data_IF_767359632825
#
_entry.id   IF_767359632825
#
_cell.length_a   1.000
_cell.length_b   1.000
_cell.length_c   1.000
_cell.angle_alpha   90.00
_cell.angle_beta   90.00
_cell.angle_gamma   90.00
#
_symmetry.space_group_name_H-M   'P 1'
#
loop_
_entity.id
_entity.type
_entity.pdbx_description
1 polymer ?
#
# COMPACT_ATOMS: atom_id res chain seq x y z
N UNK A 1 16.35 -19.23 5.53
CA UNK A 1 16.96 -18.08 6.33
C UNK A 1 15.59 -17.56 6.86
N UNK A 2 15.89 -17.57 8.26
CA UNK A 2 14.37 -17.19 9.04
C UNK A 2 14.23 -15.53 9.04
N UNK A 3 13.40 -15.27 8.20
CA UNK A 3 12.37 -13.88 8.47
C UNK A 3 12.61 -13.11 9.51
N UNK A 4 12.05 -13.52 10.82
CA UNK A 4 12.09 -12.67 12.05
C UNK A 4 13.43 -12.64 12.62
N UNK A 5 14.35 -13.07 12.29
CA UNK A 5 16.04 -13.18 12.76
C UNK A 5 16.46 -11.32 11.77
N UNK A 6 16.07 -11.74 10.29
CA UNK A 6 16.33 -11.06 9.34
C UNK A 6 16.04 -9.20 10.00
N UNK A 7 14.36 -9.43 10.45
CA UNK A 7 13.43 -8.18 11.38
C UNK A 7 14.29 -7.86 12.17
N UNK A 8 14.89 -8.84 13.09
CA UNK A 8 15.46 -8.36 14.25
C UNK A 8 16.50 -7.84 14.37
N UNK A 9 17.36 -8.35 13.18
CA UNK A 9 18.95 -7.39 13.11
C UNK A 9 18.51 -6.21 12.09
N UNK A 10 18.18 -6.28 11.44
CA UNK A 10 17.51 -4.42 9.97
C UNK A 10 16.94 -3.89 11.29
N UNK A 11 15.67 -4.28 11.71
CA UNK A 11 15.08 -2.86 12.75
C UNK A 11 16.07 -2.30 13.74
N UNK A 12 16.89 -3.56 14.34
CA UNK A 12 17.32 -3.13 15.68
C UNK A 12 18.91 -2.08 15.17
N UNK A 13 19.34 -2.64 14.07
CA UNK A 13 20.49 -2.19 13.75
C UNK A 13 20.50 -0.96 13.26
N UNK A 14 19.35 -0.45 12.40
CA UNK A 14 18.97 0.82 12.36
C UNK A 14 18.48 1.69 13.21
N UNK A 15 17.82 0.84 14.17
CA UNK A 15 17.14 1.93 15.42
C UNK A 15 18.02 2.23 16.59
N UNK A 16 19.70 0.96 16.59
CA UNK A 16 20.16 1.39 17.43
C UNK A 16 21.43 2.65 16.97
N UNK A 17 21.66 2.46 15.33
CA UNK A 17 22.37 3.37 14.97
C UNK A 17 21.78 5.11 15.14
N UNK A 18 20.73 5.43 14.51
CA UNK A 18 19.92 6.35 15.24
C UNK A 18 20.09 6.79 16.44
N UNK A 19 19.71 6.36 17.40
CA UNK A 19 19.58 6.21 19.06
C UNK A 19 21.03 6.71 19.26
N UNK A 20 21.99 6.26 18.90
CA UNK A 20 23.59 6.54 19.38
C UNK A 20 23.66 8.40 18.60
N UNK A 21 23.56 8.12 16.86
CA UNK A 21 23.62 9.22 16.77
C UNK A 21 22.76 10.54 17.17
N UNK A 22 21.24 10.31 17.68
CA UNK A 22 20.44 10.92 18.51
C UNK A 22 20.89 11.73 19.95
N UNK A 23 21.54 10.43 20.53
CA UNK A 23 22.38 11.48 22.08
C UNK A 23 23.89 11.40 21.49
N UNK A 24 24.33 11.54 20.82
CA UNK A 24 25.83 12.65 20.45
C UNK A 24 25.13 13.80 19.73
N UNK A 25 24.38 13.84 19.17
CA UNK A 25 24.06 15.09 18.35
C UNK A 25 23.43 16.13 19.52
N UNK A 26 21.63 15.49 20.44
CA UNK A 26 21.69 15.83 21.54
C UNK A 26 22.71 16.86 22.22
N UNK A 27 23.86 15.83 23.02
CA UNK A 27 24.84 16.32 23.44
C UNK A 27 25.28 17.47 22.68
N UNK A 28 25.87 17.59 21.65
CA UNK A 28 26.71 18.77 21.14
C UNK A 28 26.31 19.56 20.65
N UNK A 29 25.09 19.77 20.31
CA UNK A 29 24.44 20.77 19.90
C UNK A 29 23.29 21.84 21.17
N UNK A 30 22.69 20.55 22.10
CA UNK A 30 21.90 21.68 23.02
C UNK A 30 20.63 21.46 23.10
N UNK A 31 19.34 21.96 23.89
CA UNK A 31 18.27 21.80 23.45
C UNK A 31 17.55 22.81 21.79
N UNK A 32 17.66 23.92 22.00
CA UNK A 32 17.29 24.88 21.21
C UNK A 32 17.66 23.86 19.72
N UNK A 33 18.80 23.80 19.63
CA UNK A 33 19.29 23.28 18.14
C UNK A 33 18.42 21.93 17.81
N UNK A 34 18.76 20.99 18.75
CA UNK A 34 17.55 19.76 18.84
C UNK A 34 16.33 20.43 18.06
N UNK A 35 15.58 21.20 18.78
CA UNK A 35 14.04 21.21 18.51
C UNK A 35 13.76 21.92 17.77
N UNK A 36 14.71 22.75 17.06
CA UNK A 36 14.94 23.43 15.72
C UNK A 36 14.53 22.40 14.54
N UNK A 37 15.41 21.64 14.84
CA UNK A 37 15.93 20.13 13.69
C UNK A 37 14.55 19.09 13.87
N UNK A 38 13.94 19.43 15.16
CA UNK A 38 12.80 18.04 15.23
C UNK A 38 11.93 19.25 14.54
N UNK A 39 11.35 20.47 14.23
CA UNK A 39 10.14 20.92 13.84
C UNK A 39 10.51 20.95 12.70
N UNK A 40 11.67 21.12 11.87
CA UNK A 40 12.00 21.03 10.17
C UNK A 40 11.84 19.50 10.45
N UNK A 41 12.46 18.57 10.64
CA UNK A 41 12.09 16.90 10.20
C UNK A 41 10.46 16.74 10.18
N UNK A 42 9.57 17.57 11.40
CA UNK A 42 8.51 17.35 11.27
C UNK A 42 7.54 18.14 10.20
N UNK A 43 8.31 18.96 9.85
CA UNK A 43 7.68 20.10 8.51
C UNK A 43 7.96 19.04 7.05
N UNK A 44 9.44 18.16 7.04
CA UNK A 44 9.90 17.77 6.20
C UNK A 44 8.61 16.42 6.05
N UNK A 45 8.18 15.94 7.04
CA UNK A 45 7.36 14.83 7.14
C UNK A 45 5.68 15.09 6.43
N UNK A 46 5.39 16.31 7.03
CA UNK A 46 4.22 16.69 6.55
C UNK A 46 4.34 17.02 5.32
N UNK A 47 5.35 17.89 4.71
CA UNK A 47 5.70 18.29 3.09
C UNK A 47 5.58 16.76 2.43
N UNK A 48 6.44 16.02 3.05
CA UNK A 48 6.59 14.74 2.25
C UNK A 48 4.77 13.95 2.20
N UNK A 49 4.03 14.13 3.04
CA UNK A 49 2.99 13.42 2.94
C UNK A 49 1.75 13.97 1.84
N UNK A 50 1.80 15.46 1.91
CA UNK A 50 1.12 15.90 0.75
C UNK A 50 1.61 16.23 -0.60
N UNK A 51 2.85 15.97 -0.90
CA UNK A 51 3.66 15.94 -2.22
C UNK A 51 3.26 14.46 -2.56
N UNK A 52 3.65 13.07 -1.72
CA UNK A 52 3.46 11.87 -2.31
C UNK A 52 1.76 11.57 -2.77
N UNK A 53 1.04 12.54 -2.01
CA UNK A 53 -0.57 12.53 -2.64
C UNK A 53 -0.50 13.01 -3.69
N UNK A 54 0.33 14.23 -3.83
CA UNK A 54 -0.11 14.80 -5.44
C UNK A 54 0.46 14.34 -6.24
N UNK A 55 1.63 13.57 -6.00
CA UNK A 55 2.65 12.95 -7.16
C UNK A 55 1.58 11.57 -7.76
N UNK A 56 1.16 10.88 -6.56
CA UNK A 56 0.49 9.69 -6.90
C UNK A 56 -0.83 9.78 -7.68
N UNK A 57 -1.81 10.90 -6.97
CA UNK A 57 -2.60 11.54 -8.00
C UNK A 57 -2.89 12.19 -9.38
N UNK A 58 -1.68 13.01 -9.38
CA UNK A 58 -1.31 13.34 -10.89
C UNK A 58 -0.85 12.40 -11.82
N UNK A 59 0.09 10.97 -11.28
CA UNK A 59 0.89 10.34 -12.11
C UNK A 59 -0.07 9.04 -12.21
N UNK A 60 -1.23 8.86 -11.33
CA UNK A 60 -2.40 7.87 -11.54
C UNK A 60 -3.82 7.79 -12.98
N UNK A 61 -3.54 8.70 -13.29
CA UNK A 61 -4.79 9.67 -14.01
C UNK A 61 -3.78 9.06 -15.48
N UNK A 62 -2.28 10.11 -15.58
CA UNK A 62 -1.59 9.63 -16.93
C UNK A 62 -1.05 8.36 -16.61
N UNK A 63 -1.13 7.11 -15.90
CA UNK A 63 -0.50 5.90 -16.30
C UNK A 63 -1.64 5.21 -16.78
N UNK A 64 -2.99 5.58 -16.01
CA UNK A 64 -4.12 4.83 -16.59
C UNK A 64 -4.47 5.49 -18.23
N UNK A 65 -4.75 6.79 -17.92
CA UNK A 65 -4.80 7.05 -19.72
C UNK A 65 -3.73 6.35 -20.39
N UNK A 66 -2.57 6.16 -20.38
CA UNK A 66 -1.60 5.73 -20.90
C UNK A 66 -1.86 3.77 -21.36
N UNK A 67 -1.97 2.99 -20.03
CA UNK A 67 -2.10 2.04 -20.04
C UNK A 67 -3.52 1.67 -21.39
N UNK A 68 -4.59 2.12 -21.04
CA UNK A 68 -5.66 2.26 -21.64
C UNK A 68 -5.26 2.60 -23.16
N UNK A 69 -4.57 3.69 -24.01
CA UNK A 69 -3.91 4.06 -24.53
C UNK A 69 -2.92 2.76 -25.72
N UNK A 70 -2.14 2.32 -24.92
CA UNK A 70 -1.63 1.15 -25.02
C UNK A 70 -1.87 0.12 -25.38
N UNK A 71 -3.74 -0.30 -25.11
CA UNK A 71 -4.89 -1.01 -25.06
C UNK A 71 -5.28 -0.87 -26.88
N UNK A 72 -5.71 0.34 -26.91
CA UNK A 72 -5.59 0.40 -28.07
C UNK A 72 -4.68 0.19 -29.98
N UNK A 73 -3.76 -0.04 -29.55
CA UNK A 73 -2.47 -0.28 -30.12
C UNK A 73 -1.96 -1.39 -29.85
N UNK A 74 -2.82 -2.48 -29.48
CA UNK A 74 -2.59 -3.95 -29.61
C UNK A 74 -3.56 -4.55 -29.74
N UNK A 75 -3.66 -5.57 -30.48
CA UNK A 75 -4.76 -6.43 -31.52
C UNK A 75 -6.28 -6.04 -30.97
N UNK A 76 -6.99 -5.90 -32.05
CA UNK A 76 -8.51 -5.34 -31.39
C UNK A 76 -9.13 -6.31 -30.73
N UNK A 77 -8.78 -7.59 -30.71
CA UNK A 77 -9.39 -8.94 -29.57
C UNK A 77 -8.69 -8.36 -27.87
N UNK A 78 -8.19 -7.61 -27.71
CA UNK A 78 -7.09 -7.63 -26.42
C UNK A 78 -7.66 -6.21 -25.87
N UNK A 79 -7.90 -5.32 -26.86
CA UNK A 79 -8.57 -3.98 -26.86
C UNK A 79 -9.83 -3.88 -26.08
N UNK A 80 -11.20 -4.57 -27.40
CA UNK A 80 -11.72 -4.84 -26.54
C UNK A 80 -12.03 -5.83 -25.05
N UNK A 81 -11.00 -6.68 -24.81
CA UNK A 81 -11.41 -7.37 -23.47
C UNK A 81 -10.94 -6.30 -23.01
N UNK A 82 -9.93 -5.07 -22.69
CA UNK A 82 -9.31 -4.30 -21.82
C UNK A 82 -10.37 -2.97 -21.66
N UNK A 83 -11.19 -2.74 -22.26
CA UNK A 83 -12.02 -1.92 -22.54
C UNK A 83 -13.16 -2.52 -22.02
N UNK A 84 -13.59 -3.64 -21.88
CA UNK A 84 -14.40 -4.29 -21.45
C UNK A 84 -14.45 -4.67 -19.73
N UNK A 85 -13.19 -4.59 -19.65
CA UNK A 85 -12.44 -4.82 -18.17
C UNK A 85 -11.82 -3.22 -17.34
N UNK A 86 -12.44 -2.10 -17.73
CA UNK A 86 -11.61 -0.96 -17.59
C UNK A 86 -11.52 -0.75 -16.08
N UNK A 87 -13.18 -0.90 -15.58
CA UNK A 87 -12.63 -0.76 -13.76
C UNK A 87 -12.13 -1.98 -13.68
N UNK A 88 -11.94 -2.80 -13.90
CA UNK A 88 -10.42 -3.84 -13.04
C UNK A 88 -9.47 -3.55 -13.74
N UNK A 89 -9.07 -2.33 -14.53
CA UNK A 89 -7.70 -2.36 -14.47
C UNK A 89 -7.41 -0.98 -13.76
N UNK A 90 -8.33 -0.35 -13.40
CA UNK A 90 -8.33 1.05 -12.47
C UNK A 90 -8.10 0.51 -10.77
N UNK A 91 -9.27 -0.37 -10.59
CA UNK A 91 -8.63 -1.28 -9.18
C UNK A 91 -7.32 -1.77 -9.40
N UNK A 92 -6.86 -2.43 -10.01
CA UNK A 92 -5.40 -3.18 -10.13
C UNK A 92 -4.74 -1.63 -10.03
N UNK A 93 -4.99 -0.74 -10.62
CA UNK A 93 -3.93 0.32 -10.37
C UNK A 93 -3.65 0.98 -9.07
N UNK A 94 -5.02 1.38 -8.57
CA UNK A 94 -5.27 2.37 -7.34
C UNK A 94 -4.53 1.07 -6.10
N UNK A 95 -4.92 -0.15 -6.18
CA UNK A 95 -3.95 -1.21 -4.99
C UNK A 95 -2.74 -0.98 -5.36
N UNK A 96 -2.35 -1.07 -6.52
CA UNK A 96 -0.96 -0.93 -6.52
C UNK A 96 0.37 0.50 -6.47
N UNK A 97 -0.80 1.63 -6.94
CA UNK A 97 -0.64 2.79 -6.44
C UNK A 97 -0.53 3.21 -4.73
N UNK A 98 -1.42 2.69 -4.09
CA UNK A 98 -1.74 2.22 -2.38
C UNK A 98 -0.45 1.95 -2.20
N UNK A 99 -0.29 0.60 -2.58
CA UNK A 99 0.84 -0.17 -1.96
C UNK A 99 2.33 0.58 -2.19
N UNK A 100 2.70 1.23 -3.91
CA UNK A 100 3.96 2.35 -3.64
C UNK A 100 3.90 3.27 -3.04
N UNK A 101 2.53 4.14 -2.80
CA UNK A 101 2.63 5.04 -1.99
C UNK A 101 3.62 5.47 -0.74
N UNK A 102 3.24 4.44 0.39
CA UNK A 102 4.52 4.33 1.55
C UNK A 102 6.37 4.21 1.07
N UNK A 103 6.55 3.55 0.01
CA UNK A 103 7.66 3.52 -0.33
C UNK A 103 8.28 5.08 -1.10
N UNK A 104 7.14 5.80 -1.59
CA UNK A 104 7.27 7.02 -2.09
C UNK A 104 7.52 8.11 -1.34
N UNK A 105 6.48 7.72 -0.32
CA UNK A 105 6.98 8.81 1.08
C UNK A 105 8.13 8.63 1.82
N UNK A 106 8.79 7.84 1.89
CA UNK A 106 10.13 7.48 2.34
C UNK A 106 10.98 8.11 1.76
N UNK A 107 11.09 7.75 0.15
CA UNK A 107 11.82 8.27 -0.70
C UNK A 107 11.49 9.70 -0.36
N UNK A 108 10.97 10.62 -0.64
CA UNK A 108 10.29 12.22 -0.58
C UNK A 108 10.69 12.48 0.37
N UNK A 109 10.20 11.47 1.87
CA UNK A 109 10.91 12.24 3.33
C UNK A 109 12.65 12.68 3.47
N UNK A 110 13.12 11.07 3.10
CA UNK A 110 14.38 11.21 2.64
C UNK A 110 15.07 12.36 1.76
N UNK A 111 14.86 12.83 0.72
CA UNK A 111 15.09 13.61 -0.10
C UNK A 111 14.91 15.09 0.62
N UNK A 112 13.33 15.49 0.81
CA UNK A 112 13.31 16.76 1.88
C UNK A 112 14.56 16.59 2.73
N UNK A 113 14.52 16.09 3.85
CA UNK A 113 15.24 16.00 5.06
C UNK A 113 16.95 16.62 4.47
N UNK A 114 17.58 16.08 3.54
CA UNK A 114 18.96 15.69 2.94
C UNK A 114 18.76 17.17 2.08
N UNK A 115 17.81 18.24 1.28
CA UNK A 115 17.36 19.17 1.15
C UNK A 115 17.36 20.29 2.30
N UNK A 116 17.20 19.87 3.16
CA UNK A 116 16.68 20.91 4.44
C UNK A 116 17.89 20.71 5.16
N UNK A 117 18.69 20.18 5.10
CA UNK A 117 20.27 20.18 6.15
C UNK A 117 21.01 20.87 5.24
N UNK A 118 21.28 20.58 3.30
CA UNK A 118 22.11 21.31 2.47
C UNK A 118 21.66 23.01 2.48
N UNK A 119 20.40 23.20 2.81
CA UNK A 119 19.78 24.55 2.71
C UNK A 119 20.54 25.21 4.28
N UNK A 120 20.49 24.33 5.69
CA UNK A 120 21.02 24.75 6.48
C UNK A 120 22.37 24.95 7.08
N UNK A 121 22.63 24.01 5.72
CA UNK A 121 24.52 24.21 6.05
C UNK A 121 24.97 25.46 5.32
N UNK A 122 23.92 25.81 4.41
CA UNK A 122 24.21 26.83 3.43
C UNK A 122 24.04 28.78 4.26
N UNK A 123 22.93 28.12 4.63
CA UNK A 123 22.71 29.33 5.86
C UNK A 123 23.53 29.79 6.65
N UNK A 124 24.24 28.65 7.20
CA UNK A 124 25.45 28.69 8.52
C UNK A 124 26.48 29.18 7.64
N UNK A 125 26.43 28.90 6.41
CA UNK A 125 28.09 30.19 5.78
C UNK A 125 27.76 31.72 5.87
N UNK A 126 26.19 31.71 5.06
CA UNK A 126 26.36 33.27 5.47
C UNK A 126 26.12 33.76 7.23
N UNK A 127 25.72 33.38 7.91
CA UNK A 127 25.39 33.66 9.15
C UNK A 127 26.61 34.22 9.83
N UNK A 128 27.14 35.44 10.68
CA UNK A 128 27.94 35.58 11.62
C UNK A 128 28.42 34.63 12.69
N UNK A 129 29.54 33.89 12.36
CA UNK A 129 29.99 33.16 13.88
C UNK A 129 29.86 33.73 14.79
N UNK A 130 28.77 34.16 15.88
CA UNK A 130 28.61 34.37 17.27
C UNK A 130 29.53 33.52 17.81
N UNK A 131 30.71 33.80 18.90
CA UNK A 131 30.81 33.23 20.15
C UNK A 131 30.47 32.17 20.64
N UNK A 132 30.10 30.69 20.42
CA UNK A 132 29.68 29.71 21.34
C UNK A 132 29.46 30.05 22.65
N UNK A 133 28.60 29.89 23.21
CA UNK A 133 28.50 30.26 24.95
C UNK A 133 28.33 28.98 25.18
N UNK A 134 28.97 28.48 26.10
CA UNK A 134 29.04 26.91 25.87
C UNK A 134 27.44 26.84 26.97
N UNK A 135 27.29 25.57 26.26
CA UNK A 135 26.12 24.78 26.63
C UNK A 135 25.82 23.95 27.91
N UNK A 136 25.05 24.69 28.53
CA UNK A 136 24.56 24.16 29.90
C UNK A 136 24.19 23.06 30.18
N UNK A 137 24.60 22.25 31.14
CA UNK A 137 24.15 20.76 31.65
C UNK A 137 22.94 20.63 31.39
N UNK A 138 21.71 21.61 32.03
CA UNK A 138 20.46 21.26 31.69
C UNK A 138 19.69 21.10 30.50
N UNK A 139 20.38 22.07 29.19
CA UNK A 139 20.15 22.14 28.25
C UNK A 139 21.13 20.69 27.31
N UNK A 140 22.24 20.11 27.78
CA UNK A 140 22.49 19.46 26.72
C UNK A 140 21.31 18.20 27.24
N UNK A 141 21.04 17.53 28.55
CA UNK A 141 19.99 16.62 28.41
C UNK A 141 18.87 16.53 28.07
N UNK A 142 18.02 18.30 28.05
CA UNK A 142 17.03 18.50 27.29
C UNK A 142 17.05 18.35 25.79
N UNK A 143 18.39 18.31 25.32
CA UNK A 143 18.80 18.19 23.72
C UNK A 143 18.60 16.79 23.26
N UNK A 144 19.22 16.16 24.42
CA UNK A 144 19.48 14.46 24.09
C UNK A 144 18.13 14.08 24.10
N UNK A 145 16.55 14.41 24.73
CA UNK A 145 15.39 14.04 24.62
C UNK A 145 15.30 13.96 23.54
N UNK A 146 14.69 16.05 22.99
CA UNK A 146 14.41 15.99 21.61
C UNK A 146 14.91 15.81 20.42
N UNK A 147 16.21 15.48 20.66
CA UNK A 147 17.27 14.61 19.72
C UNK A 147 17.11 13.39 19.55
N UNK A 148 16.87 12.20 20.28
CA UNK A 148 15.87 11.12 20.37
C UNK A 148 14.75 11.21 19.50
N UNK A 149 13.53 11.68 20.11
CA UNK A 149 12.61 11.82 19.33
C UNK A 149 12.54 12.20 17.92
N UNK A 150 13.31 12.95 17.87
CA UNK A 150 13.83 13.34 16.17
C UNK A 150 14.21 12.41 15.43
N UNK A 151 15.43 11.32 16.43
CA UNK A 151 15.66 10.14 15.66
C UNK A 151 14.60 8.77 15.21
N UNK A 152 14.00 8.60 16.00
CA UNK A 152 12.63 8.04 16.42
C UNK A 152 11.75 8.44 15.15
N UNK A 153 11.42 9.38 15.15
CA UNK A 153 10.51 9.99 13.64
C UNK A 153 11.22 10.10 12.45
N UNK A 154 12.61 9.24 12.38
CA UNK A 154 13.02 8.88 11.15
C UNK A 154 13.26 7.60 11.21
N UNK A 155 13.38 6.92 12.21
CA UNK A 155 13.33 5.64 12.10
C UNK A 155 11.88 4.85 11.78
N UNK A 156 10.53 5.46 12.21
CA UNK A 156 9.62 5.37 12.35
C UNK A 156 9.22 5.39 10.45
N UNK A 157 9.68 6.57 10.08
CA UNK A 157 9.37 6.97 8.66
C UNK A 157 10.21 6.28 7.35
N UNK A 158 11.38 5.59 7.78
CA UNK A 158 12.29 4.36 7.41
C UNK A 158 11.97 3.16 7.03
N UNK A 159 11.45 2.83 8.37
CA UNK A 159 10.96 1.27 8.62
C UNK A 159 9.71 1.10 8.10
N UNK A 160 8.59 1.96 8.30
CA UNK A 160 6.99 2.41 7.95
C UNK A 160 7.29 0.94 7.34
N UNK A 161 7.25 1.62 5.18
CA UNK A 161 7.07 1.08 4.68
C UNK A 161 7.42 -0.91 4.53
N UNK A 162 8.41 -1.06 5.58
CA UNK A 162 8.93 -2.57 5.77
C UNK A 162 7.99 -3.03 6.90
N UNK A 163 7.53 -2.39 7.72
CA UNK A 163 6.60 -3.15 8.98
C UNK A 163 4.89 -3.47 7.91
N UNK A 164 4.61 -2.05 7.54
CA UNK A 164 3.27 -2.01 7.05
C UNK A 164 3.34 -2.97 6.30
N UNK A 165 4.32 -3.73 5.70
CA UNK A 165 3.91 -4.49 4.29
C UNK A 165 4.09 -5.57 4.22
N UNK A 166 5.31 -6.16 5.80
CA UNK A 166 4.92 -7.41 6.53
C UNK A 166 3.81 -7.75 7.23
N UNK A 167 3.12 -6.43 7.61
CA UNK A 167 2.08 -6.86 8.24
C UNK A 167 0.78 -7.19 7.00
N UNK A 168 0.62 -6.68 5.95
CA UNK A 168 -0.29 -6.80 5.08
C UNK A 168 -0.04 -8.20 4.87
N UNK A 169 1.13 -8.44 4.40
CA UNK A 169 1.66 -9.77 3.36
C UNK A 169 0.93 -11.00 4.61
N UNK A 170 1.61 -10.73 5.94
CA UNK A 170 1.12 -11.83 7.11
C UNK A 170 -0.26 -12.20 6.88
N UNK A 171 -0.95 -10.69 7.23
CA UNK A 171 -2.44 -11.24 6.94
C UNK A 171 -3.10 -11.34 6.30
N UNK A 172 -2.36 -10.55 4.99
CA UNK A 172 -3.27 -11.52 3.37
C UNK A 172 -2.83 -12.99 3.11
N UNK A 173 -1.57 -13.33 3.26
CA UNK A 173 -1.43 -14.84 2.92
C UNK A 173 -1.97 -16.20 3.05
N UNK A 174 -2.14 -16.30 4.66
CA UNK A 174 -3.60 -17.25 5.12
C UNK A 174 -4.98 -17.07 4.19
N UNK A 175 -5.26 -15.60 4.56
CA UNK A 175 -6.67 -15.52 3.54
C UNK A 175 -6.48 -16.22 2.04
N UNK A 176 -5.34 -15.61 1.48
CA UNK A 176 -5.11 -16.39 -0.16
C UNK A 176 -5.15 -17.71 -0.03
N UNK A 177 -4.71 -18.53 0.82
CA UNK A 177 -4.39 -19.81 0.97
C UNK A 177 -5.83 -20.59 1.08
N UNK A 178 -6.57 -19.71 2.31
CA UNK A 178 -7.72 -20.48 2.53
C UNK A 178 -9.21 -20.57 1.26
N UNK A 179 -8.82 -19.03 0.24
CA UNK A 179 -9.55 -18.88 -0.87
C UNK A 179 -9.20 -19.79 -1.61
N UNK A 180 -8.47 -20.64 -1.70
CA UNK A 180 -8.04 -21.43 -2.70
C UNK A 180 -7.00 -22.17 -2.82
N UNK A 181 -7.89 -23.67 -4.01
CA UNK A 181 -7.49 -24.51 -4.11
C UNK A 181 -6.33 -24.75 -5.18
N UNK A 182 -6.35 -23.32 -6.03
CA UNK A 182 -5.81 -23.19 -7.27
C UNK A 182 -4.39 -23.09 -7.10
N UNK A 183 -3.99 -21.90 -6.23
CA UNK A 183 -2.84 -21.54 -5.75
C UNK A 183 -1.72 -22.25 -4.47
N UNK A 184 -2.55 -23.58 -4.09
CA UNK A 184 -1.60 -24.18 -3.24
C UNK A 184 -0.39 -24.89 -3.68
N UNK A 185 -0.81 -25.52 -5.32
CA UNK A 185 0.78 -25.83 -5.52
C UNK A 185 1.94 -24.89 -5.97
N UNK A 186 1.42 -23.77 -5.91
CA UNK A 186 2.42 -22.74 -6.15
C UNK A 186 3.01 -21.73 -5.13
N UNK A 187 2.36 -22.16 -4.05
CA UNK A 187 2.87 -21.10 -3.14
C UNK A 187 4.18 -21.86 -2.02
N UNK A 188 4.94 -21.56 -2.03
CA UNK A 188 5.68 -21.79 -1.29
C UNK A 188 5.34 -21.96 0.44
N UNK A 189 5.44 -23.35 0.91
CA UNK A 189 5.09 -24.07 2.37
C UNK A 189 5.97 -23.76 2.96
N UNK A 190 5.21 -23.31 4.12
CA UNK A 190 5.31 -22.45 5.63
C UNK A 190 6.08 -21.10 5.79
N UNK A 191 6.11 -20.29 4.38
CA UNK A 191 5.87 -19.48 4.28
C UNK A 191 4.52 -17.80 5.08
N UNK A 192 3.42 -18.83 5.58
CA UNK A 192 3.02 -18.24 6.40
C UNK A 192 3.42 -18.16 7.57
N UNK A 193 4.09 -19.29 8.19
CA UNK A 193 4.47 -18.86 9.68
C UNK A 193 5.59 -18.22 9.55
N UNK A 194 6.65 -18.20 8.57
CA UNK A 194 7.49 -17.16 8.55
C UNK A 194 6.97 -15.42 8.54
N UNK A 195 6.23 -15.55 7.67
CA UNK A 195 5.29 -13.91 7.50
C UNK A 195 4.81 -13.50 8.97
N UNK A 196 4.14 -14.43 9.55
CA UNK A 196 3.97 -13.90 10.86
C UNK A 196 4.64 -13.97 11.97
N UNK A 197 5.81 -14.98 12.13
CA UNK A 197 6.95 -14.89 12.89
C UNK A 197 7.17 -13.42 12.48
N UNK A 198 7.51 -12.62 11.30
CA UNK A 198 8.56 -11.65 10.68
C UNK A 198 7.35 -10.36 11.60
N UNK A 199 6.09 -10.28 11.15
CA UNK A 199 5.00 -9.41 11.64
C UNK A 199 4.88 -9.24 13.52
N UNK A 200 4.98 -10.93 13.93
CA UNK A 200 4.70 -10.32 15.31
C UNK A 200 6.16 -10.34 16.10
N UNK A 201 7.34 -9.71 14.59
CA UNK A 201 8.86 -9.54 16.29
C UNK A 201 8.57 -8.45 16.70
N UNK A 202 9.23 -8.88 18.16
CA UNK A 202 9.33 -7.38 18.70
C UNK A 202 9.61 -5.68 18.36
N UNK A 203 10.64 -6.32 17.57
CA UNK A 203 11.25 -4.80 17.11
C UNK A 203 10.43 -4.41 16.08
N UNK A 204 9.58 -5.32 15.02
CA UNK A 204 9.28 -4.34 14.10
C UNK A 204 7.42 -4.21 14.94
N UNK A 205 6.73 -5.03 16.14
CA UNK A 205 6.00 -4.52 16.60
C UNK A 205 6.00 -3.08 17.02
N UNK A 206 7.68 -3.02 17.99
CA UNK A 206 7.40 -1.68 18.28
C UNK A 206 7.48 -0.09 17.35
N UNK A 207 7.90 -0.75 16.13
CA UNK A 207 7.64 0.65 14.78
C UNK A 207 6.08 0.61 14.97
N UNK A 208 5.63 -0.40 14.32
CA UNK A 208 4.54 -0.51 14.46
C UNK A 208 3.97 0.35 15.25
N UNK A 209 3.57 0.21 16.62
CA UNK A 209 2.87 0.64 17.68
C UNK A 209 3.43 2.00 17.82
N UNK A 210 4.71 2.97 17.40
CA UNK A 210 5.04 3.92 17.49
C UNK A 210 4.70 4.75 16.34
N UNK A 211 3.52 4.29 15.79
CA UNK A 211 2.98 5.18 14.65
C UNK A 211 2.83 4.85 12.81
N UNK A 212 3.85 3.52 12.92
CA UNK A 212 4.26 3.01 11.60
C UNK A 212 2.85 2.94 11.30
N UNK A 213 2.53 1.83 11.64
CA UNK A 213 0.60 0.87 11.16
C UNK A 213 0.04 2.33 10.68
N UNK A 214 -0.23 3.41 10.93
CA UNK A 214 -1.01 4.49 10.83
C UNK A 214 -0.61 5.60 10.31
N UNK A 215 0.61 5.56 9.90
CA UNK A 215 1.39 6.37 8.84
C UNK A 215 1.29 5.87 7.73
N UNK A 216 1.35 4.12 8.14
CA UNK A 216 1.06 3.27 6.53
C UNK A 216 0.18 3.22 6.08
N UNK A 217 -1.15 3.01 6.94
CA UNK A 217 -2.73 3.25 6.14
C UNK A 217 -2.97 4.57 5.98
N UNK A 218 -2.35 5.62 5.96
CA UNK A 218 -2.86 6.89 5.84
C UNK A 218 -2.57 7.36 4.70
N UNK A 219 -1.07 6.69 4.42
CA UNK A 219 -0.79 7.46 3.10
C UNK A 219 -1.13 6.59 2.08
N UNK A 220 -1.21 4.96 2.56
CA UNK A 220 -2.00 4.24 1.51
C UNK A 220 -3.34 4.62 0.97
N UNK A 221 -4.34 5.13 2.21
CA UNK A 221 -5.69 6.07 1.83
C UNK A 221 -5.51 6.52 1.04
N UNK A 222 -4.64 7.85 1.11
CA UNK A 222 -4.31 9.10 0.63
C UNK A 222 -4.42 8.76 -0.95
N UNK A 223 -3.54 7.91 -1.49
CA UNK A 223 -3.67 7.62 -2.84
C UNK A 223 -4.14 7.59 -3.60
N UNK A 224 -5.56 7.10 -3.16
CA UNK A 224 -6.51 7.08 -3.89
C UNK A 224 -7.99 8.18 -3.38
N UNK A 225 -7.71 9.04 -2.99
CA UNK A 225 -8.68 10.30 -2.50
C UNK A 225 -9.67 10.94 -3.21
N UNK A 226 -8.94 10.71 -4.27
CA UNK A 226 -9.94 11.76 -5.42
C UNK A 226 -10.42 10.63 -6.54
N UNK A 227 -10.41 9.25 -6.28
CA UNK A 227 -10.91 8.68 -7.48
C UNK A 227 -12.91 8.58 -6.63
N UNK A 228 -13.62 8.75 -7.66
CA UNK A 228 -14.72 8.12 -7.62
C UNK A 228 -15.15 6.86 -7.10
N UNK A 229 -14.76 5.84 -6.80
CA UNK A 229 -14.81 4.89 -6.05
C UNK A 229 -14.59 4.92 -4.51
N UNK A 230 -13.46 5.84 -4.10
CA UNK A 230 -12.74 5.71 -2.46
C UNK A 230 -12.71 6.86 -2.36
N UNK A 231 -14.01 8.28 -1.90
CA UNK A 231 -13.79 8.86 -1.52
C UNK A 231 -13.29 9.46 0.17
N UNK A 232 -13.07 8.28 0.63
CA UNK A 232 -12.90 8.20 2.01
C UNK A 232 -11.41 8.35 1.95
N UNK A 233 -10.61 7.20 0.71
CA UNK A 233 -9.39 6.86 0.25
C UNK A 233 -9.56 5.11 0.19
N UNK A 234 -8.58 4.15 -0.42
CA UNK A 234 -8.42 3.14 -0.44
C UNK A 234 -7.92 2.49 0.62
N UNK A 235 -8.82 1.45 1.53
CA UNK A 235 -8.53 0.60 2.55
C UNK A 235 -7.61 -0.59 1.49
N UNK A 236 -6.44 -0.59 1.64
CA UNK A 236 -6.05 -2.08 1.30
C UNK A 236 -6.56 -3.31 1.83
N UNK A 237 -6.88 -3.39 2.98
CA UNK A 237 -7.43 -4.60 3.81
C UNK A 237 -8.53 -4.96 3.33
N UNK A 238 -9.57 -3.62 3.89
CA UNK A 238 -10.79 -4.05 2.83
C UNK A 238 -11.02 -4.37 1.20
N UNK A 239 -10.28 -3.93 0.70
CA UNK A 239 -10.45 -4.31 -0.93
C UNK A 239 -9.26 -5.81 -0.96
N UNK A 240 -8.50 -6.22 -0.05
CA UNK A 240 -8.09 -7.31 -0.35
C UNK A 240 -9.35 -8.29 0.23
N UNK A 241 -10.12 -8.62 0.85
CA UNK A 241 -11.03 -9.46 1.55
C UNK A 241 -12.30 -9.24 0.48
N UNK A 242 -12.48 -7.81 -0.35
CA UNK A 242 -13.38 -7.32 -1.17
C UNK A 242 -12.81 -8.86 -2.69
N UNK A 243 -11.40 -8.56 -2.88
CA UNK A 243 -10.88 -9.29 -3.95
C UNK A 243 -11.11 -10.83 -4.01
N UNK A 244 -10.90 -11.12 -2.85
CA UNK A 244 -10.94 -12.76 -2.59
C UNK A 244 -12.34 -13.20 -2.23
N UNK A 245 -13.48 -12.38 -1.91
CA UNK A 245 -14.66 -12.77 -1.96
C UNK A 245 -15.25 -13.18 -3.70
N UNK A 246 -14.56 -12.30 -4.51
CA UNK A 246 -15.01 -12.46 -5.91
C UNK A 246 -14.40 -13.36 -6.22
N UNK A 247 -13.35 -13.52 -6.01
CA UNK A 247 -11.98 -14.85 -6.49
C UNK A 247 -13.08 -15.88 -6.41
N UNK A 248 -13.56 -15.64 -4.93
CA UNK A 248 -14.33 -17.16 -4.75
C UNK A 248 -15.51 -17.21 -5.40
N UNK A 249 -16.02 -16.38 -5.53
CA UNK A 249 -17.33 -16.33 -6.33
C UNK A 249 -17.51 -16.70 -7.78
N UNK A 250 -16.80 -16.39 -8.39
CA UNK A 250 -15.67 -16.33 -9.91
C UNK A 250 -15.35 -18.05 -10.18
N UNK A 251 -14.60 -18.41 -8.69
CA UNK A 251 -14.32 -19.75 -8.89
C UNK A 251 -15.63 -20.92 -8.71
N UNK A 252 -16.15 -20.87 -7.98
CA UNK A 252 -18.11 -20.94 -7.62
C UNK A 252 -18.81 -21.32 -9.05
N UNK A 253 -19.26 -20.41 -9.42
CA UNK A 253 -19.11 -19.77 -10.95
C UNK A 253 -18.69 -21.08 -11.70
N UNK A 254 -17.23 -20.67 -12.10
CA UNK A 254 -16.45 -22.07 -12.99
C UNK A 254 -16.86 -23.28 -12.71
N UNK A 255 -17.45 -23.64 -12.08
CA UNK A 255 -17.48 -25.19 -11.15
C UNK A 255 -18.80 -25.47 -11.78
N UNK A 256 -20.16 -24.73 -12.27
CA UNK A 256 -20.69 -24.99 -13.18
C UNK A 256 -21.20 -25.30 -14.05
N UNK A 257 -21.44 -26.77 -14.41
CA UNK A 257 -21.78 -27.41 -15.59
C UNK A 257 -22.47 -26.23 -16.32
N UNK A 258 -22.08 -25.80 -17.19
CA UNK A 258 -22.67 -24.58 -18.35
C UNK A 258 -23.57 -25.76 -19.35
N UNK A 259 -23.19 -26.98 -20.05
CA UNK A 259 -24.07 -27.31 -20.59
C UNK A 259 -25.04 -27.98 -19.72
N UNK A 260 -25.08 -28.64 -18.58
CA UNK A 260 -26.27 -28.72 -17.67
C UNK A 260 -27.38 -27.91 -17.28
N UNK A 261 -27.05 -26.25 -18.34
CA UNK A 261 -28.18 -25.70 -18.02
C UNK A 261 -28.76 -25.47 -19.03
N UNK A 262 -28.28 -25.45 -20.21
CA UNK A 262 -28.97 -25.77 -21.35
C UNK A 262 -29.55 -27.36 -21.66
N UNK A 263 -29.73 -28.19 -20.47
CA UNK A 263 -30.48 -29.00 -20.40
C UNK A 263 -31.80 -28.99 -20.16
N UNK A 264 -32.75 -29.31 -21.07
CA UNK A 264 -34.37 -29.11 -20.56
C UNK A 264 -34.64 -29.85 -19.18
N UNK A 265 -34.32 -30.91 -19.11
CA UNK A 265 -34.43 -31.91 -18.09
C UNK A 265 -33.42 -31.14 -16.44
N UNK A 266 -32.65 -30.80 -16.74
CA UNK A 266 -31.92 -30.07 -15.34
C UNK A 266 -32.13 -28.65 -15.36
N UNK A 267 -32.96 -28.84 -14.17
CA UNK A 267 -33.21 -27.05 -13.28
C UNK A 267 -31.82 -26.81 -12.82
N UNK A 268 -31.23 -25.68 -13.88
CA UNK A 268 -29.98 -25.10 -12.60
C UNK A 268 -30.53 -24.32 -12.04
N UNK A 269 -30.41 -23.59 -10.72
CA UNK A 269 -30.67 -22.52 -9.90
C UNK A 269 -30.20 -21.39 -10.34
N UNK A 270 -29.95 -20.66 -11.37
CA UNK A 270 -29.26 -19.27 -11.72
C UNK A 270 -29.87 -17.95 -10.55
N UNK A 271 -30.71 -18.51 -9.78
CA UNK A 271 -30.98 -17.12 -8.66
C UNK A 271 -29.98 -17.80 -7.50
N UNK A 272 -29.88 -18.39 -7.30
CA UNK A 272 -28.72 -18.51 -6.09
C UNK A 272 -27.19 -18.36 -6.70
N UNK A 273 -26.86 -18.75 -7.70
CA UNK A 273 -25.64 -18.49 -8.34
C UNK A 273 -25.65 -16.85 -8.62
N UNK A 274 -26.54 -15.85 -8.68
CA UNK A 274 -26.97 -14.46 -8.71
C UNK A 274 -26.61 -13.82 -7.04
N UNK A 275 -27.62 -13.97 -6.26
CA UNK A 275 -27.45 -13.82 -5.25
C UNK A 275 -26.01 -14.41 -4.08
N UNK A 276 -25.46 -15.25 -4.63
CA UNK A 276 -24.13 -16.03 -4.42
C UNK A 276 -23.01 -14.62 -5.04
N UNK A 277 -22.89 -14.10 -6.55
CA UNK A 277 -22.22 -13.22 -6.96
C UNK A 277 -22.53 -11.91 -6.29
N UNK A 278 -24.17 -11.80 -5.97
CA UNK A 278 -24.39 -10.37 -5.46
C UNK A 278 -23.57 -10.16 -3.65
N UNK A 279 -23.79 -10.99 -2.88
CA UNK A 279 -23.18 -11.48 -1.50
C UNK A 279 -21.87 -11.28 -1.75
N UNK A 280 -21.16 -12.04 -2.57
CA UNK A 280 -19.44 -11.98 -2.49
C UNK A 280 -19.15 -10.39 -3.22
N UNK A 281 -19.96 -9.30 -3.99
CA UNK A 281 -19.64 -8.36 -3.82
C UNK A 281 -19.58 -7.38 -2.73
N UNK A 282 -20.90 -7.36 -1.93
CA UNK A 282 -21.33 -7.06 -0.86
C UNK A 282 -21.62 -5.02 -1.45
N UNK A 283 -21.03 -4.41 -0.41
CA UNK A 283 -21.23 -3.18 -0.33
C UNK A 283 -20.15 -2.30 -0.99
N UNK A 284 -19.16 -3.07 -2.31
CA UNK A 284 -18.28 -2.23 -2.39
C UNK A 284 -18.16 -1.62 -4.38
N UNK A 285 -18.78 -0.86 -4.01
CA UNK A 285 -19.19 -0.03 -5.48
C UNK A 285 -18.32 -0.34 -6.88
N UNK A 286 -17.28 -0.41 -6.59
CA UNK A 286 -15.57 -0.88 -8.07
C UNK A 286 -15.96 -2.27 -8.41
N UNK A 287 -16.68 -3.11 -7.08
CA UNK A 287 -16.82 -4.35 -7.31
C UNK A 287 -18.34 -4.75 -7.82
N UNK A 288 -19.20 -4.06 -7.32
CA UNK A 288 -20.25 -4.10 -8.74
C UNK A 288 -20.24 -3.85 -9.75
N UNK A 289 -19.22 -2.57 -10.47
CA UNK A 289 -19.38 -2.05 -11.91
C UNK A 289 -18.26 -3.20 -12.49
N UNK A 290 -17.25 -3.68 -11.77
CA UNK A 290 -16.73 -5.29 -12.23
C UNK A 290 -17.42 -5.91 -12.66
N UNK A 291 -18.32 -6.37 -11.92
CA UNK A 291 -18.78 -7.82 -11.87
C UNK A 291 -20.13 -7.10 -13.14
N UNK A 292 -20.55 -6.16 -13.74
CA UNK A 292 -21.29 -5.88 -14.23
C UNK A 292 -20.81 -5.69 -15.60
N UNK A 293 -19.68 -5.16 -15.83
CA UNK A 293 -18.56 -5.02 -17.21
C UNK A 293 -18.42 -6.43 -17.68
N UNK A 294 -17.86 -7.38 -16.56
CA UNK A 294 -17.94 -8.67 -17.04
C UNK A 294 -19.12 -9.78 -16.89
N UNK A 295 -20.03 -9.46 -17.07
CA UNK A 295 -21.56 -10.00 -17.03
C UNK A 295 -21.89 -9.30 -18.46
N UNK A 296 -21.84 -8.36 -18.42
CA UNK A 296 -22.30 -7.90 -19.65
C UNK A 296 -21.18 -8.21 -21.21
N UNK A 297 -19.72 -8.28 -20.97
CA UNK A 297 -19.10 -8.75 -21.68
C UNK A 297 -19.13 -10.13 -22.34
N UNK A 298 -19.47 -11.20 -21.00
CA UNK A 298 -20.10 -12.61 -21.27
C UNK A 298 -20.92 -12.92 -22.18
N UNK A 299 -22.09 -11.74 -21.64
CA UNK A 299 -23.88 -11.29 -22.24
C UNK A 299 -23.25 -11.31 -23.49
N UNK A 300 -22.37 -10.46 -24.51
CA UNK A 300 -22.08 -9.76 -25.17
C UNK A 300 -21.80 -11.31 -26.37
N UNK A 301 -20.52 -12.09 -26.06
CA UNK A 301 -20.30 -13.46 -26.40
C UNK A 301 -20.73 -14.16 -26.54
N UNK A 302 -22.09 -14.52 -25.94
CA UNK A 302 -22.79 -15.88 -25.92
C UNK A 302 -23.49 -15.47 -26.94
N UNK A 303 -24.40 -13.81 -27.02
CA UNK A 303 -25.21 -13.37 -27.94
C UNK A 303 -24.58 -13.76 -29.64
N UNK A 304 -23.40 -13.38 -29.62
CA UNK A 304 -22.78 -13.36 -30.41
C UNK A 304 -22.45 -14.76 -31.07
N UNK A 305 -21.95 -15.81 -30.57
CA UNK A 305 -22.00 -17.28 -30.58
C UNK A 305 -23.42 -17.89 -31.10
N UNK A 306 -24.50 -17.28 -29.88
CA UNK A 306 -25.54 -17.70 -30.54
C UNK A 306 -26.42 -17.42 -31.64
N UNK A 307 -26.00 -15.91 -32.59
CA UNK A 307 -26.20 -15.17 -34.04
C UNK A 307 -25.24 -16.39 -34.99
N UNK A 308 -24.45 -16.91 -34.58
CA UNK A 308 -23.67 -17.49 -35.40
C UNK A 308 -23.72 -18.70 -35.92
N UNK A 309 -24.94 -19.77 -34.79
CA UNK A 309 -25.07 -21.22 -34.84
C UNK A 309 -26.85 -20.81 -35.33
N UNK A 310 -27.50 -19.72 -35.97
CA UNK A 310 -28.99 -19.54 -36.18
C UNK A 310 -28.33 -19.51 -38.41
N UNK A 311 -28.44 -20.57 -39.12
CA UNK A 311 -28.42 -20.20 -40.26
C UNK A 311 -28.98 -18.47 -41.07
#
# INVERSE_FOLDING_TARGET
MNLSLICTITVSAVALIYLIVGIIWGIKRGFARSLFRLITLAAAAVIAFFITAGIINACGDAITAKLLGLADTYAAQIAELLHASESLIRYALAIAIALLAPLLYTVLFMLLRALLWILYAALCMFLPTKKKKPIDSLSRVTGVIVSTVGCALIVISLLMPFAGYLRFAADSYPKVVEAEVFINDTLPQGLDAQLAAGADNKAVLAVRKLGGDLLFEKISRQASKNDTYWKDGLDLDRERDSLLRLYGAVYEVSLIDFEAIFDENKTTDLTAIKVGLVDAVGDSEIMKTILAEVLSYAAGMAQAAHSQLLP
#
